data_IF_335322312348
#
_entry.id   IF_335322312348
#
_cell.length_a   1.000
_cell.length_b   1.000
_cell.length_c   1.000
_cell.angle_alpha   90.00
_cell.angle_beta   90.00
_cell.angle_gamma   90.00
#
_symmetry.space_group_name_H-M   'P 1'
#
loop_
_entity.id
_entity.type
_entity.pdbx_description
1 polymer ?
#
# COMPACT_ATOMS: atom_id res chain seq x y z
N UNK A 1 86.76 -33.38 -11.64
CA UNK A 1 86.00 -32.94 -12.21
C UNK A 1 84.50 -32.71 -11.56
N UNK A 2 83.40 -31.81 -11.68
CA UNK A 2 82.93 -31.62 -10.97
C UNK A 2 81.22 -32.62 -10.27
N UNK A 3 80.95 -32.56 -9.49
CA UNK A 3 79.55 -32.86 -8.62
C UNK A 3 77.83 -32.94 -9.17
N UNK A 4 77.62 -33.25 -8.75
CA UNK A 4 76.18 -33.18 -8.84
C UNK A 4 75.12 -34.16 -8.23
N UNK A 5 74.37 -33.14 -7.25
CA UNK A 5 73.07 -33.94 -6.94
C UNK A 5 71.73 -33.15 -7.09
N UNK A 6 70.60 -33.85 -7.26
CA UNK A 6 69.29 -33.40 -7.77
C UNK A 6 68.84 -32.68 -6.60
N UNK A 7 68.64 -31.86 -6.43
CA UNK A 7 67.33 -31.18 -6.41
C UNK A 7 66.30 -31.01 -4.93
N UNK A 8 66.39 -30.13 -4.36
CA UNK A 8 65.64 -29.76 -2.91
C UNK A 8 64.49 -28.72 -3.46
N UNK A 9 63.32 -29.14 -3.66
CA UNK A 9 61.70 -28.18 -4.16
C UNK A 9 62.07 -27.28 -2.50
N UNK A 10 61.71 -26.29 -3.22
CA UNK A 10 61.45 -25.42 -2.38
C UNK A 10 59.95 -24.33 -1.27
N UNK A 11 60.16 -24.67 -0.25
CA UNK A 11 59.07 -24.03 0.48
C UNK A 11 58.83 -22.73 0.15
N UNK A 12 57.35 -22.38 0.36
CA UNK A 12 56.81 -20.96 1.04
C UNK A 12 55.37 -21.04 1.59
N UNK A 13 55.45 -21.29 2.90
CA UNK A 13 54.77 -20.48 3.61
C UNK A 13 53.15 -20.24 3.88
N UNK A 14 52.45 -20.73 4.57
CA UNK A 14 50.84 -21.04 4.51
C UNK A 14 50.56 -19.59 5.77
N UNK A 15 49.85 -18.59 4.56
CA UNK A 15 49.44 -18.22 5.50
C UNK A 15 48.13 -18.12 6.13
N UNK A 16 47.25 -17.47 7.35
CA UNK A 16 46.31 -17.61 8.22
C UNK A 16 45.11 -17.52 7.72
N UNK A 17 43.72 -18.39 7.24
CA UNK A 17 42.69 -18.13 7.15
C UNK A 17 41.95 -16.81 8.06
N UNK A 18 41.99 -15.47 8.16
CA UNK A 18 41.11 -14.57 8.59
C UNK A 18 40.00 -15.01 8.44
N UNK A 19 39.10 -15.35 9.28
CA UNK A 19 37.01 -15.42 9.22
C UNK A 19 37.06 -13.57 9.08
N UNK A 20 36.42 -13.51 7.80
CA UNK A 20 35.68 -11.81 7.42
C UNK A 20 34.16 -11.85 8.07
N UNK A 21 34.38 -11.52 9.37
CA UNK A 21 32.79 -11.16 9.72
C UNK A 21 32.16 -10.43 9.15
N UNK A 22 30.93 -10.24 8.57
CA UNK A 22 30.41 -8.95 7.61
C UNK A 22 29.85 -8.13 8.89
N UNK A 23 29.58 -6.88 7.89
CA UNK A 23 29.70 -5.62 8.68
C UNK A 23 27.68 -5.71 9.20
N UNK A 24 27.72 -5.73 10.44
CA UNK A 24 26.22 -6.31 11.39
C UNK A 24 25.42 -5.13 10.94
N UNK A 25 24.32 -5.20 10.54
CA UNK A 25 23.32 -4.55 10.11
C UNK A 25 23.35 -4.07 12.10
N UNK A 26 23.01 -2.14 11.61
CA UNK A 26 22.89 -2.30 13.53
C UNK A 26 21.72 -2.17 13.83
N UNK A 27 20.91 -3.34 14.82
CA UNK A 27 20.07 -3.89 15.44
C UNK A 27 19.75 -2.70 16.26
N UNK A 28 18.90 -1.16 15.48
CA UNK A 28 18.56 0.07 16.65
C UNK A 28 17.52 -1.12 17.57
N UNK A 29 17.16 -1.23 18.64
CA UNK A 29 16.35 -1.58 19.46
C UNK A 29 15.18 -0.89 18.82
N UNK A 30 13.70 -1.52 18.81
CA UNK A 30 12.68 -0.63 18.27
C UNK A 30 12.13 0.37 19.15
N UNK A 31 11.72 1.65 19.56
CA UNK A 31 11.49 2.33 20.48
C UNK A 31 9.93 1.25 21.16
N UNK A 32 9.81 1.62 22.90
CA UNK A 32 9.51 0.76 23.63
C UNK A 32 7.76 0.73 23.44
N UNK A 33 7.33 2.24 22.47
CA UNK A 33 6.09 1.95 22.02
C UNK A 33 5.52 0.61 20.99
N UNK A 34 6.60 0.54 19.69
CA UNK A 34 6.37 -0.74 18.88
C UNK A 34 6.41 -1.77 19.48
N UNK A 35 7.22 -2.04 20.40
CA UNK A 35 7.39 -2.91 20.97
C UNK A 35 5.97 -3.58 21.81
N UNK A 36 5.62 -2.46 22.61
CA UNK A 36 4.15 -2.65 23.43
C UNK A 36 2.76 -3.29 22.24
N UNK A 37 3.07 -2.40 21.10
CA UNK A 37 2.14 -2.22 20.38
C UNK A 37 2.32 -4.22 19.73
N UNK A 38 3.37 -4.27 19.53
CA UNK A 38 3.85 -5.78 18.59
C UNK A 38 3.06 -6.95 19.92
N UNK A 39 3.14 -6.55 21.25
CA UNK A 39 2.72 -7.44 22.04
C UNK A 39 1.17 -7.75 22.22
N UNK A 40 0.53 -6.52 21.92
CA UNK A 40 -1.00 -6.12 21.74
C UNK A 40 -1.30 -6.73 20.82
N UNK A 41 -0.41 -7.01 19.31
CA UNK A 41 -1.11 -7.95 18.27
C UNK A 41 -1.22 -9.45 18.83
N UNK A 42 0.27 -9.68 19.38
CA UNK A 42 0.88 -11.01 18.75
C UNK A 42 -0.20 -10.98 20.40
N UNK A 43 -0.74 -10.85 21.27
CA UNK A 43 -1.78 -11.49 22.23
C UNK A 43 -3.08 -12.16 21.46
N UNK A 44 -3.15 -10.93 20.04
CA UNK A 44 -5.20 -11.44 19.94
C UNK A 44 -4.91 -12.28 18.86
N UNK A 45 -3.86 -12.72 18.46
CA UNK A 45 -3.09 -13.39 16.94
C UNK A 45 -2.97 -14.67 17.14
N UNK A 46 -2.25 -15.19 18.56
CA UNK A 46 -2.34 -16.14 19.46
C UNK A 46 -3.13 -16.80 19.78
N UNK A 47 -4.49 -16.05 19.73
CA UNK A 47 -5.55 -16.96 20.59
C UNK A 47 -5.94 -17.96 19.72
N UNK A 48 -6.43 -19.05 20.22
CA UNK A 48 -6.26 -20.48 19.98
C UNK A 48 -7.34 -20.65 19.09
N UNK A 49 -8.92 -20.18 19.90
CA UNK A 49 -9.98 -19.94 19.50
C UNK A 49 -10.22 -19.46 18.27
N UNK A 50 -10.52 -18.05 18.47
CA UNK A 50 -11.02 -16.36 18.34
C UNK A 50 -10.21 -15.06 18.63
N UNK A 51 -9.83 -15.03 16.91
CA UNK A 51 -9.33 -13.82 16.71
C UNK A 51 -10.16 -12.45 16.91
N UNK A 52 -9.88 -11.93 18.12
CA UNK A 52 -10.71 -10.21 18.24
C UNK A 52 -10.27 -9.49 17.01
N UNK A 53 -11.01 -9.06 15.81
CA UNK A 53 -11.15 -8.43 14.76
C UNK A 53 -11.50 -6.55 15.22
N UNK A 54 -11.81 -6.72 16.54
CA UNK A 54 -12.10 -5.41 17.43
C UNK A 54 -11.05 -5.08 17.56
N UNK A 55 -10.13 -5.38 18.36
CA UNK A 55 -8.54 -5.30 18.78
C UNK A 55 -7.79 -5.30 17.77
N UNK A 56 -7.78 -6.25 16.83
CA UNK A 56 -6.50 -5.40 15.69
C UNK A 56 -7.32 -4.39 15.16
N UNK A 57 -8.68 -4.15 15.02
CA UNK A 57 -8.98 -2.94 14.79
C UNK A 57 -8.45 -1.49 15.39
N UNK A 58 -8.74 -1.53 16.46
CA UNK A 58 -8.07 -0.83 17.15
C UNK A 58 -6.32 -0.16 17.13
N UNK A 59 -5.63 -1.71 17.25
CA UNK A 59 -4.36 -1.19 17.13
C UNK A 59 -4.02 -0.54 15.68
N UNK A 60 -4.57 -1.30 14.80
CA UNK A 60 -4.08 -1.16 13.67
C UNK A 60 -4.28 0.28 12.98
N UNK A 61 -5.14 1.12 13.25
CA UNK A 61 -5.21 2.68 13.52
C UNK A 61 -4.03 3.33 13.73
N UNK A 62 -2.95 2.99 14.57
CA UNK A 62 -1.65 3.36 15.14
C UNK A 62 -0.53 2.75 14.03
N UNK A 63 -0.69 1.73 12.93
CA UNK A 63 0.14 1.35 12.15
C UNK A 63 0.31 -0.44 12.52
N UNK A 64 0.68 -0.97 12.00
CA UNK A 64 1.39 -2.37 12.13
C UNK A 64 2.61 -3.02 11.60
N UNK A 65 3.24 -3.84 12.82
CA UNK A 65 4.39 -4.08 12.86
C UNK A 65 4.49 -4.66 11.23
N UNK A 66 6.13 -4.45 10.76
CA UNK A 66 6.40 -5.20 9.20
C UNK A 66 5.61 -6.49 9.32
N UNK A 67 6.15 -7.51 10.01
CA UNK A 67 6.41 -8.38 10.30
C UNK A 67 4.89 -9.63 10.40
N UNK A 68 4.14 -8.21 10.94
CA UNK A 68 2.54 -9.16 11.26
C UNK A 68 1.82 -8.77 10.26
N UNK A 69 1.85 -7.70 9.56
CA UNK A 69 1.20 -6.84 8.55
C UNK A 69 0.58 -7.84 7.84
N UNK A 70 0.76 -8.90 6.96
CA UNK A 70 0.25 -9.27 6.34
C UNK A 70 -1.12 -10.15 7.09
N UNK A 71 -0.70 -10.78 7.87
CA UNK A 71 -1.28 -11.65 8.91
C UNK A 71 -2.55 -11.21 9.55
N UNK A 72 -2.26 -9.64 9.87
CA UNK A 72 -3.15 -8.77 10.19
C UNK A 72 -4.36 -8.38 9.54
N UNK A 73 -3.97 -8.38 8.28
CA UNK A 73 -4.36 -7.74 6.65
C UNK A 73 -5.68 -9.11 6.28
N UNK A 74 -5.50 -9.89 6.35
CA UNK A 74 -5.96 -11.14 6.24
C UNK A 74 -7.52 -11.19 7.03
N UNK A 75 -6.87 -10.57 8.04
CA UNK A 75 -8.36 -10.79 9.17
C UNK A 75 -9.13 -9.28 8.68
N UNK A 76 -8.62 -8.23 8.53
CA UNK A 76 -8.91 -6.98 8.46
C UNK A 76 -10.24 -6.57 7.09
N UNK A 77 -9.15 -7.57 6.02
CA UNK A 77 -10.01 -7.95 4.80
C UNK A 77 -11.02 -8.96 4.64
N UNK A 78 -11.29 -9.49 5.34
CA UNK A 78 -11.74 -10.63 5.73
C UNK A 78 -11.45 -11.93 5.04
N UNK A 79 -10.40 -11.95 4.64
CA UNK A 79 -10.10 -13.17 3.69
C UNK A 79 -9.75 -14.51 5.18
N UNK A 80 -9.33 -14.14 6.02
CA UNK A 80 -9.39 -15.17 7.36
C UNK A 80 -10.89 -14.45 8.30
N UNK A 81 -11.56 -15.40 8.68
CA UNK A 81 -12.27 -15.74 9.54
C UNK A 81 -11.95 -15.84 11.06
N UNK A 82 -12.77 -15.15 12.05
CA UNK A 82 -12.07 -14.44 13.38
C UNK A 82 -12.11 -15.77 13.78
N UNK A 83 -13.19 -16.80 13.94
CA UNK A 83 -13.38 -18.12 14.25
C UNK A 83 -12.45 -19.34 14.21
N UNK A 84 -11.29 -19.89 14.69
CA UNK A 84 -10.45 -20.39 14.11
C UNK A 84 -10.66 -21.83 14.02
N UNK A 85 -11.80 -22.64 14.48
CA UNK A 85 -12.17 -23.78 14.49
C UNK A 85 -11.99 -24.87 13.05
N UNK A 86 -12.62 -23.99 12.38
CA UNK A 86 -11.86 -24.54 10.47
C UNK A 86 -11.43 -23.88 9.76
N UNK A 87 -10.40 -23.36 10.54
CA UNK A 87 -9.19 -22.47 9.90
C UNK A 87 -8.15 -23.09 8.71
N UNK A 88 -7.74 -24.43 8.82
CA UNK A 88 -7.29 -25.59 8.44
C UNK A 88 -7.87 -26.04 7.10
N UNK A 89 -9.14 -25.76 7.06
CA UNK A 89 -10.06 -26.84 6.40
C UNK A 89 -10.29 -25.47 5.52
N UNK A 90 -10.50 -23.94 5.71
CA UNK A 90 -10.90 -22.90 5.08
C UNK A 90 -9.70 -22.34 4.37
N UNK A 91 -8.20 -22.39 5.03
CA UNK A 91 -6.98 -21.97 3.99
C UNK A 91 -7.16 -23.38 3.11
N UNK A 92 -6.92 -24.48 3.23
CA UNK A 92 -6.70 -25.66 2.73
C UNK A 92 -7.60 -25.11 1.41
N UNK A 93 -9.08 -25.05 1.32
CA UNK A 93 -10.53 -24.85 0.33
C UNK A 93 -10.20 -23.74 -0.61
N UNK A 94 -9.54 -22.58 0.18
CA UNK A 94 -9.03 -21.39 -0.70
C UNK A 94 -7.94 -21.26 -1.47
N UNK A 95 -7.29 -22.41 -1.04
CA UNK A 95 -5.82 -22.87 -1.98
C UNK A 95 -5.92 -23.54 -2.88
N UNK A 96 -6.84 -24.83 -2.83
CA UNK A 96 -7.48 -25.28 -3.98
C UNK A 96 -8.27 -25.15 -4.81
N UNK A 97 -8.93 -23.33 -4.32
CA UNK A 97 -9.36 -23.11 -5.95
C UNK A 97 -8.87 -22.40 -6.25
N UNK A 98 -7.71 -21.57 -5.79
CA UNK A 98 -6.43 -20.28 -6.19
C UNK A 98 -6.17 -21.30 -7.43
N UNK A 99 -5.47 -22.39 -7.31
CA UNK A 99 -5.11 -23.35 -7.38
C UNK A 99 -5.99 -23.55 -9.50
N UNK A 100 -6.82 -23.80 -9.25
CA UNK A 100 -7.95 -23.77 -10.40
C UNK A 100 -8.25 -22.44 -11.10
N UNK A 101 -7.76 -21.40 -10.73
CA UNK A 101 -8.03 -20.31 -11.47
C UNK A 101 -6.95 -20.37 -12.40
N UNK A 102 -7.40 -20.07 -14.02
CA UNK A 102 -6.33 -19.75 -15.09
C UNK A 102 -5.66 -18.43 -14.89
N UNK A 103 -4.48 -18.29 -14.93
CA UNK A 103 -3.34 -17.93 -14.78
C UNK A 103 -2.78 -17.21 -15.66
N UNK A 104 -3.49 -17.74 -16.83
CA UNK A 104 -2.73 -17.51 -18.63
C UNK A 104 -3.80 -16.03 -19.01
N UNK A 105 -3.14 -15.29 -19.63
CA UNK A 105 -3.44 -13.82 -20.28
C UNK A 105 -1.98 -13.33 -21.25
N UNK A 106 -1.62 -13.77 -21.90
CA UNK A 106 -0.24 -13.18 -22.38
C UNK A 106 -0.65 -11.62 -22.90
N UNK A 107 -2.01 -11.06 -23.26
CA UNK A 107 -1.98 -9.58 -23.32
C UNK A 107 -1.54 -9.01 -22.07
N UNK A 108 -2.53 -9.31 -21.62
CA UNK A 108 -2.55 -8.93 -19.94
C UNK A 108 -0.51 -8.73 -19.46
N UNK A 109 -0.12 -10.31 -19.31
CA UNK A 109 0.88 -10.74 -18.95
C UNK A 109 1.68 -9.36 -19.31
N UNK A 110 2.08 -9.32 -20.87
CA UNK A 110 2.79 -8.09 -21.38
C UNK A 110 2.91 -7.24 -20.78
N UNK A 111 1.52 -6.26 -20.47
CA UNK A 111 1.23 -4.96 -20.02
C UNK A 111 1.66 -4.68 -18.51
N UNK A 112 1.39 -5.82 -17.90
CA UNK A 112 1.82 -6.37 -16.19
C UNK A 112 3.14 -5.70 -16.05
N UNK A 113 4.06 -6.87 -17.03
CA UNK A 113 5.34 -7.15 -17.19
C UNK A 113 6.04 -5.71 -17.10
N UNK A 114 5.60 -4.96 -18.30
CA UNK A 114 6.52 -3.46 -18.65
C UNK A 114 6.05 -2.62 -17.03
N UNK A 115 4.43 -2.24 -16.53
CA UNK A 115 4.65 -1.54 -15.67
C UNK A 115 4.89 -2.56 -14.24
N UNK A 116 5.66 -3.62 -14.17
CA UNK A 116 6.42 -3.91 -13.05
C UNK A 116 7.76 -3.63 -12.69
N UNK A 117 8.03 -3.52 -13.93
CA UNK A 117 9.42 -3.02 -14.63
C UNK A 117 9.62 -1.29 -13.78
N UNK A 118 8.42 -0.50 -14.46
CA UNK A 118 8.38 0.98 -14.27
C UNK A 118 8.72 0.43 -12.57
N UNK A 119 7.85 0.24 -11.96
CA UNK A 119 7.27 0.47 -10.23
C UNK A 119 8.74 0.11 -9.48
N UNK A 120 9.41 -1.20 -9.94
CA UNK A 120 10.46 -1.48 -9.50
C UNK A 120 11.60 -0.81 -9.55
N UNK A 121 11.96 0.16 -10.96
CA UNK A 121 12.49 1.31 -11.17
C UNK A 121 12.26 2.35 -10.36
N UNK A 122 11.28 3.08 -10.08
CA UNK A 122 11.10 3.90 -9.58
C UNK A 122 10.89 3.67 -7.94
N UNK A 123 10.92 2.21 -6.87
CA UNK A 123 10.78 2.04 -5.59
C UNK A 123 12.59 1.41 -5.47
N UNK A 124 13.02 1.31 -6.40
CA UNK A 124 14.43 0.41 -6.06
C UNK A 124 15.28 1.16 -5.13
N UNK A 125 15.33 2.21 -4.46
CA UNK A 125 15.73 2.82 -3.26
C UNK A 125 15.01 1.93 -2.17
N UNK A 126 13.75 1.60 -1.83
CA UNK A 126 12.92 1.46 -1.14
C UNK A 126 13.45 -0.08 -0.58
N UNK A 127 13.65 -1.07 -1.82
CA UNK A 127 14.31 -2.71 -1.47
C UNK A 127 13.59 -3.21 -1.17
N UNK A 128 12.21 -3.12 -0.74
CA UNK A 128 10.81 -4.45 -0.97
C UNK A 128 10.70 -5.33 -1.25
N UNK A 129 11.02 -5.14 -2.63
CA UNK A 129 10.65 -6.12 -3.11
C UNK A 129 11.85 -6.88 -3.98
N UNK A 130 11.58 -8.04 -4.03
CA UNK A 130 13.21 -9.43 -4.65
C UNK A 130 12.50 -8.70 -6.29
N UNK A 131 13.50 -8.38 -6.88
CA UNK A 131 12.89 -8.06 -8.72
C UNK A 131 13.60 -9.27 -9.52
N UNK A 132 13.69 -10.25 -9.37
CA UNK A 132 13.54 -11.46 -9.67
C UNK A 132 12.40 -12.37 -9.63
N UNK A 133 11.74 -12.36 -8.33
CA UNK A 133 10.63 -13.21 -7.89
C UNK A 133 9.39 -12.35 -8.19
N UNK A 134 9.28 -11.27 -7.75
CA UNK A 134 8.13 -10.21 -7.67
C UNK A 134 7.48 -10.22 -8.87
N UNK A 135 8.14 -10.14 -10.52
CA UNK A 135 7.61 -9.64 -11.54
C UNK A 135 6.80 -11.35 -11.13
N UNK A 136 6.81 -12.43 -11.48
CA UNK A 136 6.02 -13.71 -11.62
C UNK A 136 5.07 -13.27 -10.52
N UNK A 137 4.89 -13.10 -9.44
CA UNK A 137 4.24 -12.94 -8.74
C UNK A 137 2.88 -11.97 -9.03
N UNK A 138 3.28 -10.65 -9.47
CA UNK A 138 2.80 -9.85 -10.03
C UNK A 138 1.60 -10.32 -11.43
N UNK A 139 2.34 -10.93 -12.13
CA UNK A 139 1.66 -11.59 -13.54
C UNK A 139 0.82 -12.43 -13.30
N UNK A 140 0.92 -13.20 -12.03
CA UNK A 140 -0.11 -14.83 -12.09
C UNK A 140 -1.21 -14.28 -10.67
N UNK A 141 -0.74 -13.45 -10.39
CA UNK A 141 -1.61 -12.39 -9.35
C UNK A 141 -3.05 -11.54 -9.89
N UNK A 142 -2.56 -11.07 -10.99
CA UNK A 142 -2.95 -9.97 -11.81
C UNK A 142 -4.42 -10.67 -13.04
N UNK A 143 -3.14 -11.47 -13.41
CA UNK A 143 -3.85 -12.49 -14.54
C UNK A 143 -4.92 -13.06 -14.35
N UNK A 144 -4.91 -14.11 -12.78
CA UNK A 144 -5.99 -14.57 -12.33
C UNK A 144 -7.34 -13.87 -12.10
N UNK A 145 -7.10 -12.77 -11.40
CA UNK A 145 -8.09 -11.59 -11.56
C UNK A 145 -8.51 -10.81 -12.05
N UNK A 146 -7.49 -10.43 -13.69
CA UNK A 146 -8.39 -10.08 -14.67
C UNK A 146 -9.36 -11.40 -15.21
N UNK A 147 -8.59 -12.14 -15.39
CA UNK A 147 -9.43 -13.42 -16.14
C UNK A 147 -10.52 -14.29 -15.02
N UNK A 148 -11.14 -14.22 -13.80
CA UNK A 148 -12.20 -14.52 -12.71
C UNK A 148 -13.34 -13.06 -13.00
N UNK A 149 -11.99 -11.66 -13.35
CA UNK A 149 -13.36 -11.11 -13.47
C UNK A 149 -13.30 -10.20 -14.60
N UNK A 150 -14.24 -10.87 -15.77
CA UNK A 150 -14.07 -10.20 -17.19
C UNK A 150 -14.71 -8.74 -17.70
N UNK A 151 -15.38 -8.62 -16.61
CA UNK A 151 -16.15 -7.37 -16.81
C UNK A 151 -14.74 -5.83 -16.75
N UNK A 152 -13.83 -6.30 -15.93
CA UNK A 152 -12.92 -5.49 -15.61
C UNK A 152 -12.06 -5.51 -16.30
N UNK A 153 -11.31 -4.47 -17.44
CA UNK A 153 -10.35 -4.72 -18.05
C UNK A 153 -9.01 -3.68 -16.98
N UNK A 154 -8.16 -4.41 -18.17
CA UNK A 154 -6.20 -4.28 -17.30
C UNK A 154 -6.45 -2.82 -16.96
N UNK A 155 -5.75 -2.28 -15.65
CA UNK A 155 -5.46 -0.99 -15.51
C UNK A 155 -3.69 -1.54 -15.18
N UNK A 156 -3.00 -0.23 -15.70
CA UNK A 156 -1.65 -0.75 -15.10
C UNK A 156 -1.30 -0.02 -13.66
N UNK A 157 -2.68 0.81 -12.74
CA UNK A 157 -2.69 1.02 -11.66
C UNK A 157 -2.93 -0.13 -10.65
N UNK A 158 -3.12 -1.25 -11.06
CA UNK A 158 -3.47 -2.44 -10.55
C UNK A 158 -1.91 -3.37 -10.02
N UNK A 159 -0.74 -2.54 -10.87
CA UNK A 159 0.13 -3.11 -10.35
C UNK A 159 1.00 -2.26 -8.49
N UNK A 160 0.66 -0.71 -8.78
CA UNK A 160 0.85 -0.21 -7.50
C UNK A 160 -0.06 -0.80 -6.70
N UNK A 161 -1.78 -1.07 -6.87
CA UNK A 161 -2.46 -1.59 -5.63
C UNK A 161 -2.37 -2.93 -5.06
N UNK A 162 -1.63 -3.99 -6.40
CA UNK A 162 -1.25 -5.08 -5.62
C UNK A 162 -0.02 -5.27 -4.87
N UNK A 163 1.24 -4.28 -4.89
CA UNK A 163 2.14 -4.39 -4.33
C UNK A 163 2.73 -4.24 -3.02
N UNK A 164 1.30 -3.70 -1.99
CA UNK A 164 1.33 -3.73 -0.63
C UNK A 164 1.35 -5.37 -0.49
N UNK A 165 0.68 -6.10 -0.67
CA UNK A 165 0.60 -7.59 -1.06
C UNK A 165 1.27 -8.10 -1.58
N UNK A 166 1.85 -8.31 -2.25
CA UNK A 166 3.16 -8.16 -2.74
C UNK A 166 4.56 -8.59 -1.52
N UNK A 167 4.47 -7.56 -0.97
CA UNK A 167 5.49 -7.06 -0.11
C UNK A 167 5.36 -7.37 1.38
N UNK A 168 3.98 -7.85 1.28
CA UNK A 168 3.78 -8.61 3.18
C UNK A 168 2.73 -9.73 3.40
N UNK A 169 3.26 -10.69 2.21
CA UNK A 169 2.64 -12.09 2.12
C UNK A 169 3.50 -13.12 1.65
N UNK A 170 3.57 -14.35 2.08
CA UNK A 170 4.46 -15.02 1.86
C UNK A 170 4.26 -15.98 0.76
N UNK A 171 3.16 -15.85 0.14
CA UNK A 171 3.17 -16.89 -0.76
C UNK A 171 1.47 -15.84 -1.84
N UNK A 172 1.68 -16.20 -3.10
CA UNK A 172 0.63 -16.39 -4.17
C UNK A 172 -0.62 -16.17 -3.59
N UNK A 173 -1.24 -16.92 -3.43
CA UNK A 173 -2.43 -17.62 -2.66
C UNK A 173 -3.13 -16.28 -1.80
N UNK A 174 -2.67 -16.02 -0.87
CA UNK A 174 -3.12 -14.87 0.17
C UNK A 174 -2.81 -13.39 -0.54
N UNK A 175 -1.57 -13.35 -1.22
CA UNK A 175 -1.60 -12.07 -2.40
C UNK A 175 -2.80 -11.94 -3.02
N UNK A 176 -3.16 -12.97 -4.11
CA UNK A 176 -4.58 -13.11 -5.03
C UNK A 176 -5.56 -12.68 -3.97
N UNK A 177 -5.92 -13.52 -2.80
CA UNK A 177 -6.76 -13.56 -1.79
C UNK A 177 -7.24 -11.83 -1.57
N UNK A 178 -5.99 -11.65 -0.79
CA UNK A 178 -6.12 -10.00 -0.38
C UNK A 178 -6.32 -9.18 -1.28
N UNK A 179 -5.46 -9.04 -2.70
CA UNK A 179 -5.58 -8.31 -3.45
C UNK A 179 -6.98 -7.74 -4.67
N UNK A 180 -7.77 -9.72 -4.12
CA UNK A 180 -9.15 -9.42 -4.68
C UNK A 180 -10.36 -8.54 -4.10
N UNK A 181 -9.90 -8.81 -2.83
CA UNK A 181 -11.07 -7.82 -1.80
C UNK A 181 -10.82 -6.71 -2.28
N UNK A 182 -9.96 -5.90 -2.09
CA UNK A 182 -9.75 -4.59 -2.67
C UNK A 182 -9.89 -4.13 -4.15
N UNK A 183 -9.61 -4.96 -4.81
CA UNK A 183 -9.64 -4.71 -6.20
C UNK A 183 -10.78 -4.81 -6.71
N UNK A 184 -11.90 -5.36 -6.28
CA UNK A 184 -13.73 -5.85 -6.29
C UNK A 184 -13.78 -4.17 -5.20
N UNK A 185 -13.69 -3.58 -4.14
CA UNK A 185 -13.74 -2.80 -3.52
C UNK A 185 -13.59 -1.28 -4.67
N UNK A 186 -12.51 -1.54 -4.98
CA UNK A 186 -11.74 -0.30 -5.97
C UNK A 186 -12.46 -0.16 -6.98
N UNK A 187 -13.43 -1.02 -7.97
CA UNK A 187 -13.74 -1.23 -8.96
C UNK A 187 -14.86 -1.07 -8.66
N UNK A 188 -15.75 -1.69 -7.86
CA UNK A 188 -17.39 -0.95 -7.21
C UNK A 188 -17.53 0.79 -7.01
N UNK A 189 -16.49 1.31 -6.34
CA UNK A 189 -16.14 2.04 -6.16
C UNK A 189 -15.97 3.20 -6.98
N UNK A 190 -15.66 2.97 -8.22
CA UNK A 190 -15.23 3.70 -9.28
C UNK A 190 -15.74 3.31 -10.51
N UNK A 191 -16.92 2.44 -10.53
CA UNK A 191 -18.17 2.90 -11.42
C UNK A 191 -18.53 4.57 -11.90
N UNK A 192 -18.68 4.57 -12.53
CA UNK A 192 -18.56 5.80 -13.44
C UNK A 192 -19.69 6.96 -12.44
N UNK A 193 -20.95 6.51 -12.28
CA UNK A 193 -21.79 7.11 -11.20
C UNK A 193 -20.86 7.18 -10.11
N UNK A 194 -20.42 6.82 -9.29
CA UNK A 194 -19.92 6.47 -8.28
C UNK A 194 -18.81 7.28 -8.07
N UNK A 195 -17.36 7.20 -9.20
CA UNK A 195 -16.42 8.00 -8.76
C UNK A 195 -16.78 9.91 -9.15
N UNK A 196 -18.07 10.09 -10.20
CA UNK A 196 -17.95 11.23 -10.44
C UNK A 196 -18.39 12.14 -9.27
N UNK A 197 -19.69 11.47 -8.69
CA UNK A 197 -19.92 11.72 -7.20
C UNK A 197 -18.71 11.89 -6.54
N UNK A 198 -18.22 11.26 -6.03
CA UNK A 198 -17.08 11.70 -5.57
C UNK A 198 -15.76 12.22 -5.57
N UNK A 199 -15.59 12.66 -6.77
CA UNK A 199 -14.49 13.76 -7.31
C UNK A 199 -16.04 14.79 -7.15
N UNK A 200 -16.84 15.28 -7.47
CA UNK A 200 -17.18 16.24 -7.46
C UNK A 200 -17.96 16.79 -5.91
N UNK A 201 -17.93 16.13 -5.15
CA UNK A 201 -17.86 15.97 -3.63
C UNK A 201 -16.66 16.61 -2.84
N UNK A 202 -15.65 15.71 -3.23
CA UNK A 202 -14.34 16.10 -3.33
C UNK A 202 -13.73 17.40 -3.80
N UNK A 203 -14.45 18.10 -4.88
CA UNK A 203 -14.48 19.54 -5.69
C UNK A 203 -14.86 20.10 -4.77
N UNK A 204 -15.73 20.18 -4.37
CA UNK A 204 -17.04 20.70 -3.44
C UNK A 204 -16.01 21.00 -2.40
N UNK A 205 -15.60 20.33 -1.43
CA UNK A 205 -14.59 20.35 -0.42
C UNK A 205 -13.71 21.06 -0.16
N UNK A 206 -12.76 20.76 -1.19
CA UNK A 206 -11.27 21.58 -1.69
C UNK A 206 -11.82 22.98 -1.93
N UNK A 207 -12.83 23.54 -2.93
CA UNK A 207 -13.34 25.33 -2.76
C UNK A 207 -13.56 25.55 -1.60
N UNK A 208 -14.35 24.65 -0.50
CA UNK A 208 -14.81 25.14 0.76
C UNK A 208 -13.62 25.77 1.47
N UNK A 209 -12.69 24.55 1.65
CA UNK A 209 -11.46 24.34 2.75
C UNK A 209 -10.34 25.37 2.56
N UNK A 210 -10.02 25.32 1.19
CA UNK A 210 -8.96 25.80 0.78
C UNK A 210 -9.33 26.63 -0.28
N UNK A 211 -9.93 27.63 -0.79
CA UNK A 211 -10.26 28.44 -2.04
C UNK A 211 -9.04 29.26 -3.00
N UNK A 212 -8.15 29.34 -1.24
CA UNK A 212 -6.39 30.38 -2.28
C UNK A 212 -6.27 29.34 -3.42
N UNK A 213 -5.96 28.13 -2.98
CA UNK A 213 -4.87 26.83 -3.31
C UNK A 213 -5.67 26.80 -4.40
N UNK A 214 -7.27 26.32 -4.63
CA UNK A 214 -8.14 26.64 -5.42
C UNK A 214 -7.95 26.90 -6.48
N UNK A 215 -8.22 28.14 -6.72
CA UNK A 215 -8.33 29.39 -7.09
C UNK A 215 -7.01 29.58 -8.43
N UNK A 216 -5.65 29.48 -7.35
CA UNK A 216 -4.55 28.89 -7.82
C UNK A 216 -4.53 28.14 -8.67
N UNK A 217 -5.18 26.94 -8.69
CA UNK A 217 -5.11 25.93 -9.84
C UNK A 217 -5.65 26.56 -10.44
N UNK A 218 -6.88 26.88 -10.86
CA UNK A 218 -7.75 27.31 -11.89
C UNK A 218 -6.71 28.51 -12.63
N UNK A 219 -6.33 29.47 -11.82
CA UNK A 219 -5.21 30.54 -12.49
C UNK A 219 -3.92 29.76 -13.35
N UNK A 220 -3.47 28.77 -12.65
CA UNK A 220 -2.67 27.88 -13.16
C UNK A 220 -3.37 26.76 -14.34
N UNK A 221 -4.71 26.80 -14.97
CA UNK A 221 -5.15 26.14 -16.26
C UNK A 221 -4.66 24.70 -15.82
N UNK A 222 -5.09 24.17 -14.16
CA UNK A 222 -5.06 22.67 -13.77
C UNK A 222 -6.33 21.98 -13.89
N UNK A 223 -6.66 21.23 -14.53
CA UNK A 223 -7.98 20.40 -14.44
C UNK A 223 -7.84 19.60 -13.11
N UNK A 224 -8.11 19.98 -11.42
CA UNK A 224 -8.40 19.34 -10.52
C UNK A 224 -9.36 18.26 -10.98
N UNK A 225 -10.01 17.88 -11.48
CA UNK A 225 -10.89 16.86 -11.77
C UNK A 225 -10.16 15.76 -12.40
N UNK A 226 -9.50 15.62 -13.43
CA UNK A 226 -8.34 14.71 -14.08
C UNK A 226 -7.43 14.00 -12.97
N UNK A 227 -6.60 14.69 -12.06
CA UNK A 227 -5.41 13.64 -11.08
C UNK A 227 -6.75 13.43 -10.08
N UNK A 228 -7.40 14.50 -9.41
CA UNK A 228 -8.23 14.07 -8.14
C UNK A 228 -8.59 12.86 -8.57
N UNK A 229 -9.40 12.02 -9.77
CA UNK A 229 -9.64 10.77 -10.28
C UNK A 229 -9.11 9.73 -9.97
N UNK A 230 -7.85 10.24 -10.41
CA UNK A 230 -6.90 9.05 -10.33
C UNK A 230 -6.49 8.45 -8.31
N UNK A 231 -6.27 9.72 -7.77
CA UNK A 231 -6.39 9.51 -6.18
C UNK A 231 -7.12 8.96 -5.91
N UNK A 232 -8.59 9.06 -5.96
CA UNK A 232 -9.95 8.75 -5.27
C UNK A 232 -9.70 6.91 -5.54
N UNK A 233 -9.95 7.26 -6.77
CA UNK A 233 -10.12 5.25 -7.61
C UNK A 233 -8.97 4.39 -6.85
N UNK A 234 -7.72 4.79 -6.78
CA UNK A 234 -6.39 3.73 -6.53
C UNK A 234 -6.33 4.02 -5.06
N UNK A 235 -6.90 4.49 -4.52
CA UNK A 235 -6.51 4.82 -2.77
C UNK A 235 -4.86 5.31 -2.93
N UNK A 236 -4.78 6.55 -3.00
CA UNK A 236 -3.43 6.93 -3.65
C UNK A 236 -2.21 5.98 -4.15
N UNK A 237 -2.45 4.67 -4.51
CA UNK A 237 -1.43 3.75 -4.20
C UNK A 237 -0.30 3.84 -5.40
N UNK A 238 -0.97 4.46 -6.62
CA UNK A 238 0.41 4.85 -7.58
C UNK A 238 0.92 5.85 -7.49
N UNK A 239 0.36 7.10 -6.45
CA UNK A 239 0.97 8.55 -6.31
C UNK A 239 1.74 8.69 -5.01
N UNK A 240 1.55 7.49 -3.91
CA UNK A 240 2.23 7.79 -2.51
C UNK A 240 3.36 6.65 -2.92
N UNK A 241 4.36 7.20 -2.26
CA UNK A 241 5.82 6.06 -1.98
C UNK A 241 5.01 4.99 -1.23
N UNK A 242 5.51 4.25 -1.74
CA UNK A 242 5.36 2.48 -0.97
C UNK A 242 5.05 2.62 0.83
N UNK A 243 5.89 2.68 1.60
CA UNK A 243 5.86 2.75 3.00
C UNK A 243 4.83 3.77 3.59
N UNK A 244 4.47 5.16 2.37
CA UNK A 244 3.17 5.69 2.87
C UNK A 244 1.90 5.02 2.98
N UNK A 245 1.78 4.38 1.39
CA UNK A 245 0.84 3.18 1.29
C UNK A 245 0.46 2.37 1.74
N UNK A 246 1.41 1.27 2.84
CA UNK A 246 1.35 0.22 3.90
C UNK A 246 0.97 1.27 4.80
N UNK A 247 1.16 2.26 5.46
CA UNK A 247 1.12 2.87 6.82
C UNK A 247 -0.61 3.33 6.57
N UNK A 248 -0.93 3.83 4.95
CA UNK A 248 -2.08 4.46 5.13
C UNK A 248 -3.28 2.95 4.83
N UNK A 249 -3.02 2.09 4.66
CA UNK A 249 -4.11 0.77 4.13
C UNK A 249 -3.55 0.11 5.74
N UNK A 250 -3.15 0.07 6.38
CA UNK A 250 -2.87 -0.20 7.92
C UNK A 250 -4.44 0.44 8.79
N UNK A 251 -4.24 1.74 8.03
CA UNK A 251 -5.68 2.37 9.06
C UNK A 251 -6.88 1.79 7.92
N UNK A 252 -6.80 2.30 6.70
CA UNK A 252 -8.31 1.92 5.77
C UNK A 252 -8.52 0.72 6.58
N UNK A 253 -7.87 -0.57 6.49
CA UNK A 253 -8.41 -1.70 6.58
C UNK A 253 -8.94 -1.73 8.46
N UNK A 254 -8.70 -0.83 8.88
CA UNK A 254 -9.36 -1.09 10.22
C UNK A 254 -10.74 -0.22 10.55
N UNK A 255 -10.72 0.25 9.25
CA UNK A 255 -11.98 1.21 8.88
C UNK A 255 -13.00 0.46 8.25
N UNK A 256 -14.69 0.83 8.61
CA UNK A 256 -15.74 -0.13 7.61
C UNK A 256 -15.84 1.10 6.43
N UNK A 257 -15.56 2.45 6.71
CA UNK A 257 -15.82 3.26 5.69
C UNK A 257 -14.78 3.94 4.96
N UNK A 258 -13.73 3.57 4.66
CA UNK A 258 -12.63 4.06 4.35
C UNK A 258 -12.77 4.56 3.00
N UNK A 259 -13.65 4.48 2.14
CA UNK A 259 -13.84 4.74 0.79
C UNK A 259 -14.30 5.88 1.10
N UNK A 260 -15.31 6.46 1.77
CA UNK A 260 -16.07 7.92 2.49
C UNK A 260 -15.16 8.46 3.04
N UNK A 261 -14.22 7.89 3.80
CA UNK A 261 -13.32 8.71 4.48
C UNK A 261 -12.00 9.12 3.61
N UNK A 262 -11.87 8.15 2.53
CA UNK A 262 -10.94 8.78 1.69
C UNK A 262 -10.53 10.27 0.76
N UNK A 263 -11.53 10.87 0.23
CA UNK A 263 -11.76 12.22 0.31
C UNK A 263 -10.83 13.17 0.94
N UNK A 264 -11.57 12.89 2.75
CA UNK A 264 -10.76 13.69 3.37
C UNK A 264 -9.01 13.59 3.15
N UNK A 265 -8.39 12.30 3.06
CA UNK A 265 -7.14 11.98 3.21
C UNK A 265 -6.50 13.26 2.31
N UNK A 266 -7.09 12.40 0.65
CA UNK A 266 -7.02 13.91 -0.45
C UNK A 266 -6.62 15.24 0.27
N UNK A 267 -7.83 16.06 0.96
CA UNK A 267 -7.90 17.12 1.11
C UNK A 267 -6.90 17.45 2.40
N UNK A 268 -6.43 16.42 3.02
CA UNK A 268 -5.69 16.50 4.45
C UNK A 268 -4.25 16.72 3.65
N UNK A 269 -3.71 15.85 2.52
CA UNK A 269 -2.82 15.66 1.81
C UNK A 269 -2.14 17.11 0.80
N UNK A 270 -3.65 17.75 0.08
CA UNK A 270 -3.49 19.32 -0.59
C UNK A 270 -3.36 20.20 0.76
N UNK A 271 -3.62 20.09 1.84
CA UNK A 271 -3.16 21.03 3.05
C UNK A 271 -2.15 20.85 3.46
N UNK A 272 -1.26 19.98 3.73
CA UNK A 272 0.00 19.96 4.14
C UNK A 272 0.95 20.39 3.22
N UNK A 273 0.80 20.23 1.40
CA UNK A 273 1.52 20.53 0.57
C UNK A 273 1.40 21.79 0.11
N UNK A 274 0.21 22.80 0.50
CA UNK A 274 -0.51 24.31 0.13
C UNK A 274 0.78 25.03 0.03
N UNK A 275 1.23 25.58 1.11
CA UNK A 275 2.50 26.50 1.16
C UNK A 275 3.87 26.33 -0.43
N UNK A 276 3.97 24.90 -0.50
CA UNK A 276 5.13 24.35 -1.15
C UNK A 276 4.35 24.16 -2.51
N UNK A 277 2.73 23.76 -2.66
CA UNK A 277 2.18 23.92 -3.63
C UNK A 277 1.99 25.25 -4.45
N UNK A 278 1.69 26.78 -3.73
CA UNK A 278 1.83 27.95 -4.52
C UNK A 278 2.91 28.54 -4.65
N UNK A 279 3.88 27.93 -4.89
CA UNK A 279 5.56 28.69 -4.57
C UNK A 279 5.69 27.79 -6.10
N UNK A 280 5.24 26.99 -7.07
CA UNK A 280 5.28 26.23 -8.02
C UNK A 280 4.61 26.17 -9.05
N UNK A 281 5.38 26.39 -10.52
CA UNK A 281 4.18 26.48 -11.50
C UNK A 281 3.29 25.22 -12.21
N UNK A 282 2.76 25.20 -13.04
CA UNK A 282 2.15 24.51 -13.35
C UNK A 282 2.30 23.10 -13.77
N UNK A 283 3.68 22.98 -14.05
CA UNK A 283 3.62 21.50 -14.38
C UNK A 283 4.84 20.84 -13.69
N UNK A 284 5.13 21.81 -12.43
CA UNK A 284 6.17 21.43 -11.26
C UNK A 284 4.84 21.00 -10.67
N UNK A 285 3.40 21.40 -10.46
CA UNK A 285 2.83 20.95 -9.39
C UNK A 285 2.01 20.01 -9.73
N UNK A 286 2.07 19.59 -11.66
CA UNK A 286 1.36 18.11 -11.92
C UNK A 286 2.26 17.21 -11.79
N UNK A 287 3.89 17.56 -11.42
CA UNK A 287 4.62 16.45 -11.09
C UNK A 287 4.60 16.17 -9.71
N UNK A 288 4.34 17.11 -8.68
CA UNK A 288 4.16 16.86 -7.30
C UNK A 288 2.70 15.84 -7.21
N UNK A 289 2.04 16.23 -7.85
CA UNK A 289 0.01 15.38 -7.48
C UNK A 289 0.16 14.26 -8.58
N UNK A 290 1.16 13.75 -9.28
CA UNK A 290 1.51 12.31 -9.76
C UNK A 290 2.39 11.52 -9.27
N UNK A 291 3.30 12.35 -8.54
CA UNK A 291 4.01 11.52 -7.58
C UNK A 291 4.25 12.67 -5.69
N UNK A 292 3.73 11.92 -4.90
CA UNK A 292 3.84 12.55 -3.76
C UNK A 292 4.65 12.30 -3.49
N UNK A 293 5.38 13.47 -2.67
CA UNK A 293 6.76 13.16 -1.34
C UNK A 293 5.91 12.43 -0.37
N UNK A 294 7.37 11.25 0.36
CA UNK A 294 7.33 10.99 1.66
C UNK A 294 6.50 11.59 2.68
N UNK A 295 5.56 11.36 3.38
CA UNK A 295 4.88 12.17 4.49
C UNK A 295 4.71 11.67 5.94
N UNK A 296 4.34 12.06 7.07
CA UNK A 296 3.48 11.43 8.10
C UNK A 296 2.51 11.12 7.88
N UNK A 297 2.00 10.16 7.77
CA UNK A 297 0.94 9.50 7.28
C UNK A 297 -0.19 9.59 8.70
N UNK A 298 0.36 9.14 9.79
CA UNK A 298 -0.59 9.41 11.08
C UNK A 298 -0.72 10.82 11.30
N UNK A 299 -0.20 11.70 10.66
CA UNK A 299 -0.51 13.37 10.98
C UNK A 299 -1.69 13.65 9.54
N UNK A 300 -0.99 12.79 8.80
CA UNK A 300 -2.27 13.39 7.00
C UNK A 300 -3.81 12.70 8.20
N UNK A 301 -3.60 11.58 8.32
CA UNK A 301 -4.96 11.00 8.89
C UNK A 301 -5.46 11.36 9.80
N UNK A 302 -4.77 11.96 10.85
CA UNK A 302 -5.75 12.80 11.99
C UNK A 302 -5.92 14.07 11.48
N UNK A 303 -4.90 15.08 10.54
CA UNK A 303 -6.11 16.16 9.94
C UNK A 303 -7.05 15.41 8.96
N UNK A 304 -7.05 14.55 8.18
CA UNK A 304 -8.48 14.13 7.62
C UNK A 304 -9.16 13.58 8.60
N UNK A 305 -9.25 13.39 9.77
CA UNK A 305 -10.33 13.03 10.86
C UNK A 305 -11.00 15.23 11.27
N UNK A 306 -9.94 15.76 11.30
CA UNK A 306 -10.37 17.28 11.81
C UNK A 306 -11.27 17.76 10.27
N UNK A 307 -10.65 17.47 9.80
CA UNK A 307 -11.12 17.87 8.29
C UNK A 307 -12.41 17.39 8.47
N UNK A 308 -12.87 16.03 8.20
CA UNK A 308 -14.07 15.63 7.87
C UNK A 308 -15.34 16.02 8.94
N UNK A 309 -14.58 16.32 10.74
CA UNK A 309 -15.44 16.70 11.61
C UNK A 309 -15.85 17.95 11.23
N UNK A 310 -14.95 19.10 11.18
CA UNK A 310 -15.61 20.38 10.49
C UNK A 310 -16.43 20.46 9.50
N UNK A 311 -16.35 19.66 8.21
CA UNK A 311 -17.17 19.43 7.38
C UNK A 311 -18.47 19.04 7.82
N UNK A 312 -18.90 17.99 8.51
CA UNK A 312 -19.86 17.44 9.15
C UNK A 312 -20.54 18.57 10.26
N UNK A 313 -19.80 19.45 10.68
CA UNK A 313 -20.38 20.75 11.63
C UNK A 313 -21.03 21.47 10.92
N UNK A 314 -20.68 22.05 9.66
CA UNK A 314 -20.85 22.91 8.86
C UNK A 314 -22.07 22.87 7.91
N UNK A 315 -22.41 21.34 7.11
CA UNK A 315 -23.51 20.98 7.06
C UNK A 315 -25.05 20.38 8.26
N UNK A 316 -24.18 20.18 9.51
CA UNK A 316 -25.69 20.30 10.56
C UNK A 316 -26.11 21.37 10.69
N UNK A 317 -25.12 22.19 10.79
CA UNK A 317 -25.71 23.70 11.00
C UNK A 317 -26.47 24.51 10.04
N UNK A 318 -26.32 23.94 8.62
CA UNK A 318 -27.29 24.50 7.49
C UNK A 318 -28.72 23.87 7.51
N UNK A 319 -28.79 22.87 8.60
CA UNK A 319 -29.91 22.02 8.91
C UNK A 319 -30.49 22.38 10.06
N UNK A 320 -30.03 23.62 10.55
CA UNK A 320 -30.93 23.84 11.71
C UNK A 320 -32.07 24.60 11.39
N UNK A 321 -32.86 24.50 11.50
CA UNK A 321 -34.75 25.75 11.19
C UNK A 321 -34.21 27.25 12.12
N UNK A 322 -34.32 27.84 11.40
CA UNK A 322 -34.40 29.79 11.80
C UNK A 322 -35.79 29.35 12.78
N UNK A 323 -35.23 29.18 13.73
CA UNK A 323 -36.55 29.35 14.49
C UNK A 323 -37.06 30.64 15.12
#
# INVERSE_FOLDING_TARGET
>A
MPQSPPLSSASSSSAVSASGSSPGRRRTSPPLHSTLLREDFDEVLESEVFVDVNKLRKYARHGIPDEIRGEVWKYLLGVEKPDRSNEFTQRRARFESYQEIDKENVEVSKRVRGEVNRYLMRTKKESFLNPHTAPAIFDIVICAYINCNNHVEYSPALVPACAPFVITMDNDCDVYSCFERLANVLHESSQEKNINKRVAQFLSYFRTLMPELYNYFEEEDLDVGEWASSWLRYLLSKELPTPSVLSLWDVYFAMPDYIEFHPFVCLAILKHLKDSLEDLEQSEIRSVLLRLPKMNIGRIVSQAHNIRSEIQARYNLSMSPRS
#
